data_IF_704980724114
#
_entry.id   IF_704980724114
#
_cell.length_a   1.000
_cell.length_b   1.000
_cell.length_c   1.000
_cell.angle_alpha   90.00
_cell.angle_beta   90.00
_cell.angle_gamma   90.00
#
_symmetry.space_group_name_H-M   'P 1'
#
loop_
_entity.id
_entity.type
_entity.pdbx_description
1 polymer ?
#
# COMPACT_ATOMS: atom_id res chain seq x y z
N UNK A 1 -1.61 -13.74 17.19
CA UNK A 1 -0.77 -12.76 16.79
C UNK A 1 -1.20 -11.41 16.32
N UNK A 2 -0.80 -10.26 16.98
CA UNK A 2 -2.17 -9.08 17.43
C UNK A 2 -2.09 -8.87 15.83
N UNK A 3 -3.17 -8.16 15.99
CA UNK A 3 -4.20 -7.40 14.32
C UNK A 3 -2.73 -6.40 13.93
N UNK A 4 -2.36 -5.33 14.66
CA UNK A 4 -1.88 -4.53 14.32
C UNK A 4 -0.27 -5.34 13.43
N UNK A 5 0.72 -6.36 13.57
CA UNK A 5 1.62 -6.61 14.11
C UNK A 5 1.46 -7.45 12.35
N UNK A 6 0.21 -8.38 11.99
CA UNK A 6 -0.09 -8.86 10.42
C UNK A 6 -0.40 -7.79 9.89
N UNK A 7 -0.73 -6.41 10.03
CA UNK A 7 -0.94 -5.44 8.72
C UNK A 7 0.12 -4.84 8.48
N UNK A 8 1.35 -4.65 9.66
CA UNK A 8 2.78 -4.58 9.43
C UNK A 8 3.45 -5.34 8.50
N UNK A 9 3.56 -7.00 8.70
CA UNK A 9 4.01 -7.80 7.82
C UNK A 9 3.42 -7.68 6.36
N UNK A 10 1.93 -7.36 6.41
CA UNK A 10 1.38 -6.89 4.81
C UNK A 10 1.72 -6.30 3.67
N UNK A 11 2.63 -4.72 4.65
CA UNK A 11 2.90 -4.01 4.28
C UNK A 11 4.36 -4.41 3.84
N UNK A 12 5.44 -4.86 4.80
CA UNK A 12 6.59 -5.20 4.02
C UNK A 12 6.12 -6.05 3.01
N UNK A 13 5.86 -6.88 3.10
CA UNK A 13 5.80 -8.17 2.22
C UNK A 13 5.31 -7.63 0.84
N UNK A 14 4.05 -6.08 0.68
CA UNK A 14 3.77 -5.72 -0.23
C UNK A 14 4.76 -4.56 -0.67
N UNK A 15 5.33 -3.94 -0.49
CA UNK A 15 6.93 -3.08 -0.76
C UNK A 15 7.71 -3.90 -1.44
N UNK A 16 8.33 -5.11 -0.58
CA UNK A 16 8.90 -5.89 -1.44
C UNK A 16 8.63 -6.07 -2.50
N UNK A 17 7.43 -6.93 -2.59
CA UNK A 17 7.13 -7.43 -4.06
C UNK A 17 7.27 -6.54 -5.19
N UNK A 18 6.60 -4.92 -4.86
CA UNK A 18 6.15 -4.05 -5.95
C UNK A 18 7.88 -3.58 -5.88
N UNK A 19 9.21 -3.28 -5.33
CA UNK A 19 10.55 -2.95 -5.33
C UNK A 19 11.10 -4.59 -6.46
N UNK A 20 10.79 -5.56 -5.85
CA UNK A 20 11.06 -6.87 -7.31
C UNK A 20 10.08 -6.40 -8.40
N UNK A 21 9.41 -6.34 -8.55
CA UNK A 21 8.77 -6.00 -9.65
C UNK A 21 9.33 -4.95 -10.23
N UNK A 22 9.74 -4.18 -9.91
CA UNK A 22 10.10 -2.91 -10.33
C UNK A 22 11.57 -3.27 -11.00
N UNK A 23 12.52 -3.98 -10.53
CA UNK A 23 13.53 -4.63 -10.97
C UNK A 23 13.35 -5.20 -12.41
N UNK A 24 12.65 -5.72 -12.24
CA UNK A 24 12.28 -6.87 -13.41
C UNK A 24 11.22 -6.46 -14.68
N UNK A 25 10.16 -5.22 -13.99
CA UNK A 25 9.86 -4.25 -15.67
C UNK A 25 10.43 -3.21 -15.82
N UNK A 26 10.26 -2.53 -17.28
CA UNK A 26 11.56 -1.69 -17.58
C UNK A 26 10.61 -0.60 -17.88
N UNK A 27 9.31 -0.48 -16.73
CA UNK A 27 7.98 0.74 -16.21
C UNK A 27 8.43 1.88 -16.10
N UNK A 28 9.78 2.91 -16.40
CA UNK A 28 9.94 3.80 -15.94
C UNK A 28 9.13 4.75 -15.28
N UNK A 29 7.50 4.75 -15.73
CA UNK A 29 6.93 6.00 -15.12
C UNK A 29 5.81 4.97 -13.82
N UNK A 30 5.72 4.06 -14.49
CA UNK A 30 4.86 3.12 -13.18
C UNK A 30 5.68 3.30 -11.89
N UNK A 31 6.78 2.57 -12.55
CA UNK A 31 8.08 2.32 -10.97
C UNK A 31 8.08 3.71 -10.69
N UNK A 32 8.41 4.52 -10.98
CA UNK A 32 8.63 6.02 -10.21
C UNK A 32 6.97 6.38 -9.41
N UNK A 33 5.78 6.28 -9.99
CA UNK A 33 4.71 6.25 -8.89
C UNK A 33 4.81 5.68 -7.90
N UNK A 34 4.72 4.19 -8.16
CA UNK A 34 5.62 3.61 -6.82
C UNK A 34 6.59 4.07 -5.99
N UNK A 35 7.51 4.49 -5.92
CA UNK A 35 8.48 5.00 -5.35
C UNK A 35 8.32 6.07 -4.69
N UNK A 36 7.65 6.96 -5.57
CA UNK A 36 7.32 8.13 -5.16
C UNK A 36 6.28 8.69 -4.09
N UNK A 37 4.99 7.84 -4.46
CA UNK A 37 3.87 8.24 -3.94
C UNK A 37 3.17 6.78 -3.35
N UNK A 38 3.31 5.25 -3.90
CA UNK A 38 2.62 4.17 -3.16
C UNK A 38 3.85 4.16 -1.94
N UNK A 39 4.47 3.52 -2.22
CA UNK A 39 6.19 3.30 -1.23
C UNK A 39 5.73 3.90 0.39
N UNK A 40 6.48 5.28 -0.34
CA UNK A 40 6.02 6.29 1.24
C UNK A 40 4.69 6.38 2.00
N UNK A 41 3.81 6.23 1.30
CA UNK A 41 2.89 6.54 2.11
C UNK A 41 2.44 4.64 3.09
N UNK A 42 3.11 3.66 2.47
CA UNK A 42 2.76 2.37 3.30
C UNK A 42 3.57 2.38 4.17
N UNK A 43 4.63 3.40 3.77
CA UNK A 43 5.83 3.30 5.11
C UNK A 43 5.19 4.48 6.81
N UNK A 44 4.75 4.92 5.99
CA UNK A 44 3.86 6.15 7.12
C UNK A 44 2.73 5.65 7.34
N UNK A 45 2.26 4.77 7.12
CA UNK A 45 0.71 4.00 7.49
C UNK A 45 1.54 3.06 8.31
N UNK A 46 3.14 2.48 7.88
CA UNK A 46 3.35 1.21 8.87
C UNK A 46 4.34 1.67 10.14
N UNK A 47 4.56 2.96 10.36
CA UNK A 47 5.46 3.72 11.43
C UNK A 47 4.29 4.15 12.33
N UNK A 48 3.19 4.90 11.90
CA UNK A 48 1.83 5.45 13.04
C UNK A 48 1.83 4.27 13.08
N UNK A 49 0.95 2.59 12.90
CA UNK A 49 0.51 1.82 13.10
C UNK A 49 2.13 1.08 14.57
N UNK A 50 3.38 1.40 14.09
CA UNK A 50 3.99 0.71 14.81
C UNK A 50 4.11 1.99 16.22
N UNK A 51 4.29 3.12 15.63
CA UNK A 51 4.11 4.31 17.13
C UNK A 51 2.96 4.72 17.71
N UNK A 52 1.87 4.42 17.09
CA UNK A 52 0.55 4.77 18.25
C UNK A 52 -0.92 4.38 17.73
N UNK A 53 -2.06 4.62 18.67
CA UNK A 53 -2.83 4.05 18.38
C UNK A 53 -3.88 4.22 17.45
N UNK A 54 -4.26 3.37 16.65
CA UNK A 54 -4.47 3.21 15.21
C UNK A 54 -5.92 3.95 14.83
N UNK A 55 -6.39 5.22 14.82
CA UNK A 55 -7.52 5.69 14.62
C UNK A 55 -7.29 7.43 14.44
N UNK A 56 -6.65 7.46 12.87
CA UNK A 56 -6.88 8.95 12.55
C UNK A 56 -7.03 9.26 11.51
N UNK A 57 -8.18 10.07 10.77
CA UNK A 57 -9.18 10.12 9.84
C UNK A 57 -7.68 10.07 8.89
N UNK A 58 -6.98 10.75 8.96
CA UNK A 58 -5.30 10.38 7.77
C UNK A 58 -4.96 9.01 7.65
N UNK A 59 -5.23 8.07 8.19
CA UNK A 59 -4.77 6.75 7.23
C UNK A 59 -5.84 6.05 6.69
N UNK A 60 -7.29 6.47 6.78
CA UNK A 60 -7.95 6.57 5.68
C UNK A 60 -7.86 6.90 4.97
N UNK A 61 -7.69 8.24 4.65
CA UNK A 61 -7.19 8.89 3.18
C UNK A 61 -5.79 8.82 2.86
N UNK A 62 -4.91 8.50 3.64
CA UNK A 62 -3.84 7.32 2.92
C UNK A 62 -3.86 6.83 2.58
N UNK A 63 -4.79 5.43 2.87
CA UNK A 63 -4.89 3.95 2.00
C UNK A 63 -5.95 4.17 1.12
N UNK A 64 -6.85 4.99 1.06
CA UNK A 64 -8.04 5.61 -0.11
C UNK A 64 -6.74 6.29 -1.33
N UNK A 65 -6.02 7.15 -1.10
CA UNK A 65 -4.74 7.68 -2.02
C UNK A 65 -4.04 6.21 -2.73
N UNK A 66 -3.61 5.64 -1.91
CA UNK A 66 -3.06 4.09 -2.51
C UNK A 66 -4.00 3.30 -3.56
N UNK A 67 -5.28 3.28 -3.28
CA UNK A 67 -6.22 2.64 -3.97
C UNK A 67 -6.49 2.94 -5.07
N UNK A 68 -6.62 4.40 -5.40
CA UNK A 68 -7.01 5.64 -6.34
C UNK A 68 -6.16 5.56 -7.05
N UNK A 69 -4.37 5.53 -6.61
CA UNK A 69 -3.68 5.30 -7.34
C UNK A 69 -3.05 4.12 -8.25
N UNK A 70 -3.42 2.96 -7.34
CA UNK A 70 -2.78 1.69 -8.44
C UNK A 70 -3.81 1.21 -8.81
N UNK A 71 -5.46 1.72 -8.74
CA UNK A 71 -6.46 1.71 -10.05
C UNK A 71 -5.90 1.90 -11.42
N UNK A 72 -5.49 3.63 -11.15
CA UNK A 72 -4.98 4.47 -12.34
C UNK A 72 -3.88 3.59 -13.27
N UNK A 73 -2.86 3.12 -12.37
CA UNK A 73 -1.88 2.48 -12.31
C UNK A 73 -2.27 1.29 -13.54
N UNK A 74 -3.56 0.54 -13.07
CA UNK A 74 -4.19 -0.43 -13.41
C UNK A 74 -4.71 -0.72 -15.17
N UNK A 75 -5.55 1.19 -14.85
CA UNK A 75 -6.04 1.42 -16.28
C UNK A 75 -4.89 1.66 -17.34
N UNK A 76 -3.17 2.00 -16.87
CA UNK A 76 -2.26 2.10 -17.67
C UNK A 76 -1.92 0.51 -17.77
N UNK A 77 -1.73 -0.46 -17.07
CA UNK A 77 -0.98 -1.61 -17.34
C UNK A 77 -1.71 -2.59 -16.66
N UNK A 78 -2.48 -3.42 -17.20
CA UNK A 78 -3.13 -4.36 -16.32
C UNK A 78 -2.20 -5.32 -15.06
N UNK A 79 -0.89 -5.62 -16.19
CA UNK A 79 0.31 -6.39 -15.17
C UNK A 79 0.01 -5.83 -13.68
N UNK A 80 -0.25 -4.90 -13.41
CA UNK A 80 0.08 -4.37 -11.80
C UNK A 80 -1.06 -4.39 -11.20
N UNK A 81 -1.76 -5.47 -11.71
CA UNK A 81 -3.77 -5.31 -10.89
C UNK A 81 -3.35 -6.01 -9.62
N UNK A 82 -2.45 -6.88 -9.44
CA UNK A 82 -2.01 -7.61 -8.37
C UNK A 82 -2.13 -7.48 -7.44
N UNK A 83 -1.25 -5.55 -7.56
CA UNK A 83 -0.72 -4.54 -6.24
C UNK A 83 -2.07 -4.00 -5.77
N UNK A 84 -3.14 -3.51 -7.07
CA UNK A 84 -4.32 -2.76 -6.64
C UNK A 84 -5.17 -3.51 -5.69
N UNK A 85 -5.25 -5.20 -6.26
CA UNK A 85 -5.83 -5.94 -5.39
C UNK A 85 -5.58 -6.17 -3.94
N UNK A 86 -4.14 -6.30 -3.46
CA UNK A 86 -3.60 -6.15 -2.00
C UNK A 86 -3.60 -4.90 -1.59
N UNK A 87 -3.60 -3.84 -2.01
CA UNK A 87 -3.39 -2.07 -1.59
C UNK A 87 -4.89 -2.43 -1.59
N UNK A 88 -6.20 -2.81 -1.59
CA UNK A 88 -7.61 -2.95 -1.50
C UNK A 88 -7.76 -3.54 -0.48
N UNK A 89 -7.38 -4.93 -0.25
CA UNK A 89 -7.59 -5.76 0.59
C UNK A 89 -6.91 -5.18 2.01
N UNK A 90 -5.35 -4.63 2.10
CA UNK A 90 -5.06 -4.02 2.95
C UNK A 90 -5.89 -2.48 4.21
N UNK A 91 -6.13 -1.92 2.91
CA UNK A 91 -7.61 -0.90 3.01
C UNK A 91 -8.68 -1.72 3.93
N UNK A 92 -8.90 -2.60 3.44
CA UNK A 92 -10.37 -3.39 4.42
C UNK A 92 -9.91 -3.76 5.18
N UNK A 93 -8.52 -4.20 5.79
CA UNK A 93 -8.12 -4.95 7.17
C UNK A 93 -7.74 -3.47 8.03
N UNK A 94 -7.29 -2.64 7.61
CA UNK A 94 -6.64 -1.56 8.21
C UNK A 94 -8.30 -0.61 8.71
N UNK A 95 -9.54 -0.28 7.48
CA UNK A 95 -10.40 -0.34 8.22
C UNK A 95 -11.58 -0.87 8.96
N UNK A 96 -11.43 -2.12 8.78
CA UNK A 96 -11.97 -3.24 10.07
C UNK A 96 -11.13 -3.09 11.90
N UNK A 97 -10.01 -2.62 11.72
CA UNK A 97 -9.67 -2.55 12.97
C UNK A 97 -9.63 -0.97 13.45
N UNK A 98 -10.18 0.13 12.89
CA UNK A 98 -10.31 1.34 13.41
C UNK A 98 -12.03 0.96 13.84
N UNK A 99 -12.54 0.68 13.45
CA UNK A 99 -13.99 0.30 14.17
C UNK A 99 -13.91 0.45 15.56
#
# INVERSE_FOLDING_TARGET
>A
MNSKKKIIEEIDKLVEDIQVSSVLSDNRYINKIFSEKIIPVLFEIKTNLEVSNPVQIEFKEKINYCVATTSDIVDLNSNYSVFYSRIRILRENILSKIK
#
